data_IF_093350194716
#
_entry.id   IF_093350194716
#
_cell.length_a   1.000
_cell.length_b   1.000
_cell.length_c   1.000
_cell.angle_alpha   90.00
_cell.angle_beta   90.00
_cell.angle_gamma   90.00
#
_symmetry.space_group_name_H-M   'P 1'
#
loop_
_entity.id
_entity.type
_entity.pdbx_description
1 polymer ?
#
# COMPACT_ATOMS: atom_id res chain seq x y z
N UNK A 1 -33.29 -42.39 32.84
CA UNK A 1 -32.07 -42.37 32.06
C UNK A 1 -32.82 -40.60 31.74
N UNK A 2 -32.29 -39.54 31.83
CA UNK A 2 -32.30 -38.25 31.56
C UNK A 2 -31.58 -37.72 30.29
N UNK A 3 -32.37 -37.22 29.14
CA UNK A 3 -31.94 -37.02 28.01
C UNK A 3 -31.24 -35.62 28.38
N UNK A 4 -30.19 -34.94 28.19
CA UNK A 4 -29.81 -33.40 28.29
C UNK A 4 -29.79 -32.76 26.80
N UNK A 5 -30.68 -32.27 26.14
CA UNK A 5 -30.66 -31.41 25.34
C UNK A 5 -29.73 -30.51 25.83
N UNK A 6 -28.96 -30.02 24.20
CA UNK A 6 -27.74 -28.85 24.90
C UNK A 6 -28.53 -28.20 23.62
N UNK A 7 -28.90 -27.01 23.91
CA UNK A 7 -29.31 -25.76 23.43
C UNK A 7 -28.21 -24.50 22.92
N UNK A 8 -27.47 -24.76 21.37
CA UNK A 8 -26.67 -23.84 21.12
C UNK A 8 -27.31 -22.91 20.70
N UNK A 9 -27.09 -21.76 21.45
CA UNK A 9 -27.78 -20.08 21.28
C UNK A 9 -26.56 -19.87 20.00
N UNK A 10 -26.62 -19.60 19.47
CA UNK A 10 -26.23 -18.74 18.43
C UNK A 10 -26.63 -16.98 18.60
N UNK A 11 -25.04 -16.75 18.92
CA UNK A 11 -24.82 -15.20 19.10
C UNK A 11 -24.48 -14.35 17.98
N UNK A 12 -25.41 -13.97 17.49
CA UNK A 12 -25.89 -12.90 16.51
C UNK A 12 -24.74 -11.49 17.04
N UNK A 13 -24.03 -11.25 16.80
CA UNK A 13 -23.13 -10.30 17.21
C UNK A 13 -23.51 -9.32 16.29
N UNK A 14 -23.93 -8.37 16.29
CA UNK A 14 -24.52 -6.73 15.25
C UNK A 14 -23.30 -5.74 16.07
N UNK A 15 -22.84 -5.76 15.25
CA UNK A 15 -21.20 -4.42 15.82
C UNK A 15 -21.97 -3.10 15.13
N UNK A 16 -22.53 -2.33 16.04
CA UNK A 16 -23.29 -1.30 15.35
C UNK A 16 -21.89 -0.13 15.65
N UNK A 17 -21.26 0.32 14.51
CA UNK A 17 -20.77 0.75 14.84
C UNK A 17 -20.88 2.59 14.55
N UNK A 18 -21.21 2.78 15.90
CA UNK A 18 -21.52 4.84 15.73
C UNK A 18 -20.37 5.44 15.52
N UNK A 19 -20.03 5.56 14.68
CA UNK A 19 -18.93 7.16 13.90
C UNK A 19 -20.14 8.31 14.13
N UNK A 20 -19.51 8.64 15.47
CA UNK A 20 -20.06 10.47 15.46
C UNK A 20 -18.73 11.00 14.79
N UNK A 21 -18.46 11.59 13.97
CA UNK A 21 -17.23 12.28 13.51
C UNK A 21 -17.82 13.10 12.77
N UNK A 22 -17.51 14.30 12.62
CA UNK A 22 -18.14 15.88 11.64
C UNK A 22 -18.04 14.73 9.89
N UNK A 23 -19.18 14.56 9.50
CA UNK A 23 -19.15 14.21 8.19
C UNK A 23 -18.65 15.19 6.77
N UNK A 24 -17.57 14.82 6.78
CA UNK A 24 -16.77 15.29 5.92
C UNK A 24 -17.61 14.51 4.54
N UNK A 25 -18.64 15.06 3.62
CA UNK A 25 -19.43 14.86 2.59
C UNK A 25 -18.43 13.71 1.78
N UNK A 26 -18.78 12.72 2.11
CA UNK A 26 -18.01 11.74 1.64
C UNK A 26 -17.94 11.62 0.35
N UNK A 27 -17.03 11.66 -0.74
CA UNK A 27 -17.55 11.99 -2.14
C UNK A 27 -18.57 10.65 -2.73
N UNK A 28 -19.99 10.98 -3.32
CA UNK A 28 -20.46 9.78 -3.36
C UNK A 28 -19.84 8.60 -4.65
N UNK A 29 -18.85 8.97 -5.06
CA UNK A 29 -17.96 8.03 -5.61
C UNK A 29 -16.91 7.15 -4.94
N UNK A 30 -16.67 7.57 -3.32
CA UNK A 30 -16.04 7.01 -2.70
C UNK A 30 -16.82 5.49 -2.37
N UNK A 31 -15.82 4.47 -2.29
CA UNK A 31 -15.94 3.20 -2.04
C UNK A 31 -15.52 3.25 -0.54
N UNK A 32 -16.21 2.44 0.21
CA UNK A 32 -16.54 2.56 1.67
C UNK A 32 -15.17 2.43 1.66
N UNK A 33 -14.60 3.39 3.32
CA UNK A 33 -13.17 3.07 4.02
C UNK A 33 -13.16 1.91 4.70
N UNK A 34 -14.05 1.31 5.05
CA UNK A 34 -13.77 0.38 5.79
C UNK A 34 -13.27 -0.77 4.83
N UNK A 35 -11.91 -0.92 4.99
CA UNK A 35 -11.62 -2.36 4.10
C UNK A 35 -12.03 -3.27 4.77
N UNK A 36 -12.38 -4.68 3.78
CA UNK A 36 -13.11 -5.75 3.69
C UNK A 36 -14.56 -5.75 3.85
N UNK A 37 -15.38 -4.36 3.64
CA UNK A 37 -16.67 -4.18 3.42
C UNK A 37 -16.72 -4.08 1.69
N UNK A 38 -16.04 -3.53 1.27
CA UNK A 38 -15.43 -3.34 -0.19
C UNK A 38 -15.63 -4.38 -0.90
N UNK A 39 -16.97 -4.73 -1.89
CA UNK A 39 -16.72 -5.85 -2.92
C UNK A 39 -17.51 -6.95 -1.89
N UNK A 40 -17.79 -6.95 -0.82
CA UNK A 40 -18.28 -8.33 0.12
C UNK A 40 -20.03 -8.33 -0.77
N UNK A 41 -20.44 -7.57 -0.79
CA UNK A 41 -21.11 -7.41 -1.94
C UNK A 41 -21.36 -7.12 -3.32
N UNK A 42 -20.95 -7.30 -3.95
CA UNK A 42 -20.60 -6.99 -5.12
C UNK A 42 -19.65 -5.87 -5.65
N UNK A 43 -19.51 -5.87 -6.70
CA UNK A 43 -18.75 -4.55 -7.31
C UNK A 43 -19.37 -3.41 -7.22
N UNK A 44 -18.83 -1.75 -6.75
CA UNK A 44 -19.41 -1.06 -6.62
C UNK A 44 -19.88 -0.08 -7.59
N UNK A 45 -21.25 0.34 -7.77
CA UNK A 45 -21.58 1.13 -8.63
C UNK A 45 -20.88 2.99 -8.90
N UNK A 46 -20.01 2.40 -9.75
CA UNK A 46 -19.37 3.83 -10.05
C UNK A 46 -20.24 4.89 -10.72
N UNK A 47 -20.13 6.52 -10.55
CA UNK A 47 -20.58 7.19 -11.88
C UNK A 47 -19.92 7.80 -12.73
N UNK A 48 -20.17 8.38 -13.90
CA UNK A 48 -19.96 9.05 -14.78
C UNK A 48 -19.53 7.63 -15.74
N UNK A 49 -18.03 7.97 -16.33
CA UNK A 49 -17.12 7.35 -17.01
C UNK A 49 -16.55 5.61 -16.65
N UNK A 50 -16.69 6.05 -15.21
CA UNK A 50 -15.75 4.79 -14.63
C UNK A 50 -16.56 3.58 -14.72
N UNK A 51 -15.75 2.30 -14.72
CA UNK A 51 -16.80 1.17 -14.57
C UNK A 51 -16.07 -0.11 -13.90
N UNK A 52 -16.70 -1.15 -12.90
CA UNK A 52 -15.62 -1.78 -12.21
C UNK A 52 -15.88 -2.85 -13.03
N UNK A 53 -14.34 -3.11 -13.32
CA UNK A 53 -14.50 -4.58 -14.05
C UNK A 53 -14.55 -5.91 -12.93
N UNK A 54 -13.61 -5.77 -11.78
CA UNK A 54 -13.54 -6.84 -11.70
C UNK A 54 -13.34 -6.41 -9.82
N UNK A 55 -13.53 -7.74 -8.47
CA UNK A 55 -13.09 -7.19 -7.67
C UNK A 55 -12.07 -8.35 -7.59
N UNK A 56 -10.51 -7.65 -7.10
CA UNK A 56 -9.67 -8.33 -7.65
C UNK A 56 -8.85 -9.27 -5.76
N UNK A 57 -9.34 -8.42 -5.02
CA UNK A 57 -9.27 -8.80 -3.37
C UNK A 57 -10.67 -9.26 -2.40
N UNK A 58 -10.35 -10.00 -1.89
CA UNK A 58 -11.59 -9.78 -1.20
C UNK A 58 -12.79 -10.88 -1.32
N UNK A 59 -13.78 -11.16 -0.61
CA UNK A 59 -14.84 -12.50 0.01
C UNK A 59 -15.42 -12.88 -1.75
N UNK A 60 -15.39 -11.95 -2.46
CA UNK A 60 -16.14 -12.17 -4.03
C UNK A 60 -15.04 -11.95 -5.27
N UNK A 61 -13.80 -12.22 -4.67
CA UNK A 61 -12.22 -12.23 -5.61
C UNK A 61 -12.40 -13.41 -6.30
N UNK A 62 -11.87 -13.38 -7.36
CA UNK A 62 -11.86 -14.42 -8.07
C UNK A 62 -10.57 -15.23 -7.88
N UNK A 63 -10.04 -14.58 -7.06
CA UNK A 63 -8.66 -14.67 -6.73
C UNK A 63 -8.25 -15.71 -5.49
N UNK A 64 -9.37 -15.78 -4.83
CA UNK A 64 -9.98 -16.26 -3.63
C UNK A 64 -9.40 -15.65 -2.20
N UNK A 65 -8.51 -14.91 -2.44
CA UNK A 65 -7.54 -14.50 -1.77
C UNK A 65 -7.96 -14.17 -0.09
N UNK A 66 -9.51 -14.64 0.27
CA UNK A 66 -9.88 -15.16 1.73
C UNK A 66 -8.87 -16.48 2.28
N UNK A 67 -9.13 -17.24 1.32
CA UNK A 67 -8.20 -18.32 1.36
C UNK A 67 -6.72 -17.75 2.40
N UNK A 68 -6.06 -16.76 1.90
CA UNK A 68 -4.81 -16.72 1.99
C UNK A 68 -4.71 -15.72 3.23
N UNK A 69 -6.34 -15.54 4.18
CA UNK A 69 -6.17 -14.21 5.28
C UNK A 69 -6.27 -13.08 4.51
N UNK A 70 -6.76 -12.48 2.98
CA UNK A 70 -6.28 -11.17 2.58
C UNK A 70 -8.21 -10.79 2.52
N UNK A 71 -9.24 -10.86 2.91
CA UNK A 71 -10.05 -10.10 3.07
C UNK A 71 -10.49 -8.70 2.37
N UNK A 72 -9.65 -7.82 2.91
CA UNK A 72 -9.64 -6.74 2.54
C UNK A 72 -8.30 -6.22 2.66
N UNK A 73 -7.87 -5.38 1.10
CA UNK A 73 -6.91 -4.21 0.80
C UNK A 73 -6.93 -3.18 1.32
N UNK A 74 -6.01 -2.22 1.33
CA UNK A 74 -5.72 -0.95 0.14
C UNK A 74 -4.63 -0.76 -0.22
N UNK A 75 -4.94 0.34 -1.44
CA UNK A 75 -3.83 1.17 -2.33
C UNK A 75 -3.98 -0.60 -3.92
N UNK A 76 -3.14 -0.55 -4.03
CA UNK A 76 -2.65 -1.42 -5.41
C UNK A 76 -1.77 -1.02 -5.88
N UNK A 77 -0.41 -1.25 -5.87
CA UNK A 77 0.61 -0.54 -6.43
C UNK A 77 1.63 -0.86 -7.37
N UNK A 78 1.55 -0.99 -8.34
CA UNK A 78 2.28 -2.25 -9.66
C UNK A 78 3.26 -1.43 -10.09
N UNK A 79 4.32 -2.62 -10.52
CA UNK A 79 4.91 -2.63 -11.15
C UNK A 79 5.61 -3.71 -11.86
N UNK A 80 6.31 -3.56 -13.31
CA UNK A 80 6.74 -4.67 -14.19
C UNK A 80 8.56 -5.42 -12.92
N UNK A 81 7.87 -6.11 -13.32
CA UNK A 81 9.46 -7.11 -12.34
C UNK A 81 10.24 -7.31 -13.50
N UNK A 82 10.73 -6.94 -14.55
CA UNK A 82 11.74 -6.87 -15.49
C UNK A 82 11.76 -8.53 -15.98
N UNK A 83 10.82 -9.33 -15.77
CA UNK A 83 10.86 -10.50 -16.13
C UNK A 83 9.57 -10.97 -16.66
N UNK A 84 8.96 -10.16 -16.95
CA UNK A 84 7.21 -10.70 -17.60
C UNK A 84 6.11 -10.75 -16.43
N UNK A 85 6.25 -10.46 -14.96
CA UNK A 85 5.63 -10.57 -14.26
C UNK A 85 5.08 -8.81 -13.54
N UNK A 86 4.27 -9.02 -13.40
CA UNK A 86 3.87 -7.57 -12.79
C UNK A 86 3.52 -8.27 -11.09
N UNK A 87 4.46 -7.14 -10.18
CA UNK A 87 4.56 -7.72 -8.67
C UNK A 87 3.42 -6.33 -8.32
N UNK A 88 2.45 -6.85 -7.65
CA UNK A 88 1.17 -5.68 -6.83
C UNK A 88 1.83 -5.87 -5.49
N UNK A 89 1.95 -4.33 -5.17
CA UNK A 89 2.24 -4.19 -3.43
C UNK A 89 0.60 -3.67 -3.15
N UNK A 90 -0.21 -4.25 -1.69
CA UNK A 90 -1.20 -3.73 -1.10
C UNK A 90 -0.43 -2.93 0.21
N UNK A 91 -1.42 -2.15 0.57
CA UNK A 91 -0.96 -1.40 1.68
C UNK A 91 -1.75 -2.02 2.94
N UNK A 92 -2.74 -1.51 4.38
CA UNK A 92 -3.46 -2.20 5.02
C UNK A 92 -4.37 -3.50 4.35
N UNK A 93 -3.53 -4.57 5.06
CA UNK A 93 -4.53 -5.38 4.35
C UNK A 93 -4.58 -6.39 5.78
N UNK A 94 -6.12 -6.36 6.01
CA UNK A 94 -7.05 -6.99 6.71
C UNK A 94 -7.37 -8.47 6.40
N UNK A 95 -7.69 -9.44 7.41
CA UNK A 95 -7.98 -10.96 6.71
C UNK A 95 -8.02 -11.46 8.92
N UNK A 96 -8.85 -12.66 8.34
CA UNK A 96 -9.34 -13.39 10.01
C UNK A 96 -7.96 -14.43 9.74
N UNK A 97 -7.27 -14.96 10.75
CA UNK A 97 -6.40 -16.09 10.69
C UNK A 97 -5.76 -16.55 11.82
N UNK A 98 -5.65 -18.18 11.98
CA UNK A 98 -5.15 -19.04 12.78
C UNK A 98 -4.42 -18.10 13.95
N UNK A 99 -3.27 -17.46 13.49
CA UNK A 99 -2.35 -16.71 14.46
C UNK A 99 -2.79 -15.85 15.44
N UNK A 100 -4.69 -15.11 14.98
CA UNK A 100 -4.85 -14.31 15.67
C UNK A 100 -5.48 -14.89 16.17
N UNK A 101 -6.42 -15.74 16.48
CA UNK A 101 -7.03 -16.61 17.17
C UNK A 101 -6.37 -16.82 18.45
N UNK A 102 -5.23 -17.37 18.06
CA UNK A 102 -4.21 -18.05 19.60
C UNK A 102 -4.02 -16.38 20.25
N UNK A 103 -3.74 -15.14 19.54
CA UNK A 103 -3.46 -13.92 20.25
C UNK A 103 -5.20 -13.40 21.43
N UNK A 104 -6.52 -14.12 20.83
CA UNK A 104 -7.69 -13.23 21.34
C UNK A 104 -8.15 -12.37 20.45
N UNK A 105 -7.59 -12.65 18.58
CA UNK A 105 -8.23 -11.96 18.03
C UNK A 105 -8.62 -12.02 16.74
N UNK A 106 -9.67 -11.89 16.05
CA UNK A 106 -10.04 -12.63 15.24
C UNK A 106 -9.49 -12.32 14.03
N UNK A 107 -9.01 -10.74 14.15
CA UNK A 107 -8.55 -9.93 12.83
C UNK A 107 -6.83 -9.70 12.76
N UNK A 108 -6.66 -9.92 11.33
CA UNK A 108 -5.28 -9.88 11.56
C UNK A 108 -4.80 -9.09 10.26
N UNK A 109 -4.17 -7.89 10.55
CA UNK A 109 -3.82 -6.94 10.28
C UNK A 109 -2.18 -6.82 9.62
N UNK A 110 -1.92 -6.29 7.93
CA UNK A 110 -0.29 -6.20 7.59
C UNK A 110 -0.61 -4.86 7.47
N UNK A 111 0.85 -4.25 7.31
CA UNK A 111 0.97 -2.39 6.56
C UNK A 111 1.05 -2.97 5.25
N UNK A 112 1.47 -4.30 5.03
CA UNK A 112 2.03 -4.42 3.11
C UNK A 112 2.07 -6.01 2.99
N UNK A 113 1.39 -6.56 1.53
CA UNK A 113 1.23 -7.30 1.44
C UNK A 113 1.83 -7.61 -0.44
N UNK A 114 1.97 -8.65 -1.00
CA UNK A 114 2.23 -8.62 -1.87
C UNK A 114 1.95 -10.05 -3.16
N UNK A 115 1.34 -9.68 -4.23
CA UNK A 115 1.34 -10.66 -4.93
C UNK A 115 1.74 -10.62 -6.70
N UNK A 116 1.51 -11.37 -7.21
CA UNK A 116 2.27 -11.50 -8.44
C UNK A 116 1.35 -11.90 -9.29
N UNK A 117 1.15 -11.49 -10.84
CA UNK A 117 0.33 -11.66 -11.87
C UNK A 117 1.00 -11.56 -13.22
N UNK A 118 0.76 -12.67 -14.17
CA UNK A 118 1.30 -12.80 -15.26
C UNK A 118 0.13 -12.26 -16.58
N UNK A 119 -0.86 -12.32 -15.51
CA UNK A 119 -2.19 -11.83 -16.49
C UNK A 119 -2.48 -10.28 -17.64
N UNK A 120 -2.63 -10.97 -18.73
CA UNK A 120 -2.47 -9.65 -19.89
C UNK A 120 -3.37 -9.57 -20.03
N UNK A 121 -5.00 -9.70 -19.94
CA UNK A 121 -5.97 -9.51 -19.83
C UNK A 121 -6.94 -9.09 -19.12
N UNK A 122 -6.77 -8.09 -18.79
CA UNK A 122 -7.19 -7.32 -17.39
C UNK A 122 -9.17 -6.58 -18.18
N UNK A 123 -9.02 -7.25 -19.30
CA UNK A 123 -10.65 -6.80 -19.31
C UNK A 123 -11.82 -7.58 -18.41
N UNK A 124 -11.04 -8.35 -17.91
CA UNK A 124 -11.91 -9.40 -16.75
C UNK A 124 -11.44 -9.15 -15.40
N UNK A 125 -10.67 -8.36 -15.16
CA UNK A 125 -9.97 -8.26 -13.80
C UNK A 125 -8.14 -8.46 -13.81
N UNK A 126 -7.90 -8.46 -12.80
CA UNK A 126 -6.57 -9.28 -12.74
C UNK A 126 -6.41 -10.64 -11.93
N UNK A 127 -5.67 -11.56 -12.73
CA UNK A 127 -6.03 -13.08 -11.67
C UNK A 127 -4.38 -12.77 -11.31
N UNK A 128 -4.09 -13.13 -10.11
CA UNK A 128 -3.31 -13.16 -9.20
C UNK A 128 -2.29 -15.11 -9.54
N UNK A 129 -1.34 -14.76 -9.80
CA UNK A 129 -0.90 -16.45 -10.06
C UNK A 129 -0.28 -16.61 -8.39
N UNK A 130 -0.01 -15.82 -7.85
CA UNK A 130 0.55 -16.26 -6.60
C UNK A 130 0.37 -15.33 -5.21
N UNK A 131 0.66 -15.34 -3.88
CA UNK A 131 0.34 -14.07 -2.90
C UNK A 131 1.76 -14.48 -2.57
N UNK A 132 2.42 -13.58 -1.47
CA UNK A 132 3.51 -14.22 -0.80
C UNK A 132 3.02 -14.08 0.63
N UNK A 133 3.62 -15.75 1.44
CA UNK A 133 2.98 -16.36 2.09
C UNK A 133 4.09 -16.31 3.68
N UNK A 134 3.42 -16.26 4.30
CA UNK A 134 4.01 -16.41 5.77
C UNK A 134 4.15 -18.41 6.04
N UNK A 135 5.17 -18.37 6.88
CA UNK A 135 5.16 -20.03 6.91
C UNK A 135 4.30 -20.94 7.72
N UNK A 136 3.17 -20.19 7.81
CA UNK A 136 1.90 -20.73 8.33
C UNK A 136 1.14 -20.87 7.03
N UNK A 137 1.34 -20.26 6.12
CA UNK A 137 0.44 -20.36 4.61
C UNK A 137 -0.36 -19.08 4.40
N UNK A 138 -0.31 -17.97 5.19
CA UNK A 138 -1.09 -16.68 4.88
C UNK A 138 -0.35 -15.50 4.10
N UNK A 139 -1.40 -14.82 3.91
CA UNK A 139 -0.56 -13.03 3.22
C UNK A 139 0.64 -12.92 4.38
N UNK A 140 1.41 -12.84 3.95
CA UNK A 140 2.73 -12.42 4.58
C UNK A 140 2.81 -10.76 4.64
N UNK A 141 2.87 -10.22 5.69
CA UNK A 141 3.73 -8.87 6.01
C UNK A 141 4.89 -8.78 5.50
N UNK A 142 5.46 -7.94 4.31
CA UNK A 142 6.88 -8.14 3.60
C UNK A 142 7.62 -7.79 4.34
N UNK A 143 7.72 -6.19 4.48
CA UNK A 143 8.49 -5.15 5.27
C UNK A 143 7.77 -5.17 7.27
N UNK A 144 8.10 -5.88 7.87
CA UNK A 144 7.00 -5.64 9.03
C UNK A 144 7.09 -3.75 9.88
N UNK A 145 5.96 -4.04 10.36
CA UNK A 145 5.84 -2.47 10.97
C UNK A 145 5.83 -2.69 12.77
N UNK A 146 6.07 -2.31 13.78
CA UNK A 146 5.84 -2.65 15.02
C UNK A 146 4.66 -1.91 15.36
N UNK A 147 3.94 -1.57 14.44
CA UNK A 147 2.18 -1.54 15.12
C UNK A 147 2.15 -0.80 16.32
N UNK A 148 3.30 -0.02 16.78
CA UNK A 148 2.75 1.20 17.96
C UNK A 148 2.73 2.39 17.85
N UNK A 149 1.66 2.99 18.17
CA UNK A 149 0.81 4.11 18.12
C UNK A 149 2.09 5.41 18.38
N UNK A 150 2.33 6.65 17.38
CA UNK A 150 3.49 7.28 17.78
C UNK A 150 4.65 7.13 17.85
N UNK A 151 4.89 5.82 17.36
CA UNK A 151 6.12 5.05 16.91
C UNK A 151 6.16 4.76 15.59
N UNK A 152 6.09 3.80 15.09
CA UNK A 152 5.76 3.18 13.95
C UNK A 152 4.24 2.65 13.77
N UNK A 153 3.36 2.74 13.41
CA UNK A 153 2.18 2.10 13.56
C UNK A 153 1.88 1.17 11.93
N UNK A 154 2.00 1.79 10.98
CA UNK A 154 1.95 1.31 9.73
C UNK A 154 3.58 1.15 9.02
N UNK A 155 3.38 0.33 7.67
CA UNK A 155 4.69 0.90 6.65
C UNK A 155 3.66 0.79 5.43
N UNK A 156 3.54 1.75 4.97
CA UNK A 156 2.64 1.63 3.77
C UNK A 156 3.70 1.82 2.79
N UNK A 157 3.29 0.72 1.51
CA UNK A 157 4.12 1.06 0.46
C UNK A 157 3.56 2.24 -1.16
N UNK A 158 4.28 2.76 -1.56
CA UNK A 158 3.71 3.87 -2.14
C UNK A 158 4.14 3.60 -3.49
N UNK A 159 5.40 3.61 -3.90
CA UNK A 159 6.16 2.64 -5.37
C UNK A 159 6.71 1.54 -5.57
N UNK A 160 6.80 1.02 -6.50
CA UNK A 160 7.67 0.31 -6.90
C UNK A 160 8.20 -0.02 -7.90
N UNK A 161 9.80 -0.30 -7.90
CA UNK A 161 10.39 -0.68 -9.37
C UNK A 161 11.11 -1.67 -9.62
N UNK A 162 11.46 -1.84 -10.56
CA UNK A 162 13.11 -2.93 -10.48
C UNK A 162 14.38 -2.73 -11.50
N UNK A 163 14.75 -2.37 -11.13
CA UNK A 163 16.54 -2.05 -11.66
C UNK A 163 17.53 -3.35 -11.57
N UNK A 164 17.53 -3.65 -12.47
CA UNK A 164 17.91 -5.31 -13.09
C UNK A 164 17.25 -6.25 -12.43
N UNK A 165 17.61 -7.55 -11.54
CA UNK A 165 16.97 -8.79 -11.08
C UNK A 165 16.36 -7.72 -9.82
N UNK A 166 16.72 -6.87 -8.88
CA UNK A 166 15.96 -6.24 -7.82
C UNK A 166 15.00 -5.70 -7.92
N UNK A 167 13.93 -6.15 -6.91
CA UNK A 167 13.05 -5.29 -6.89
C UNK A 167 12.94 -4.12 -5.67
N UNK A 168 12.64 -3.20 -6.37
CA UNK A 168 12.56 -2.08 -4.98
C UNK A 168 11.08 -1.15 -4.67
N UNK A 169 10.85 -1.30 -3.11
CA UNK A 169 9.35 -0.71 -2.88
C UNK A 169 9.76 0.38 -1.61
N UNK A 170 9.14 1.38 -2.31
CA UNK A 170 9.29 3.04 -1.46
C UNK A 170 8.14 2.79 -0.59
N UNK A 171 8.35 3.09 0.86
CA UNK A 171 7.37 2.36 1.91
C UNK A 171 7.28 4.19 2.52
N UNK A 172 6.34 4.29 3.43
CA UNK A 172 6.36 5.45 4.21
C UNK A 172 6.26 4.38 5.46
N UNK A 173 7.01 5.43 6.59
CA UNK A 173 6.75 4.65 7.69
C UNK A 173 5.67 5.98 8.39
N UNK A 174 4.73 5.24 8.93
CA UNK A 174 3.07 6.38 9.24
C UNK A 174 3.65 6.32 10.65
N UNK A 175 3.87 7.14 11.21
CA UNK A 175 3.98 7.22 12.88
C UNK A 175 2.96 7.32 13.58
N UNK A 176 1.37 8.18 12.81
CA UNK A 176 -0.06 8.34 13.54
C UNK A 176 -0.71 8.89 12.41
N UNK A 177 -2.08 8.58 12.54
CA UNK A 177 -3.04 8.48 12.02
C UNK A 177 -3.60 10.40 12.50
N UNK A 178 -3.84 11.16 11.64
CA UNK A 178 -4.65 12.56 12.20
C UNK A 178 -5.98 12.02 12.06
N UNK A 179 -6.33 13.47 11.62
CA UNK A 179 -8.31 13.98 10.81
C UNK A 179 -7.88 13.15 9.44
N UNK A 180 -9.26 12.63 8.88
CA UNK A 180 -9.34 12.22 7.73
C UNK A 180 -8.72 12.73 6.35
N UNK A 181 -7.88 12.29 5.59
CA UNK A 181 -6.66 12.77 4.77
C UNK A 181 -5.51 13.50 5.15
N UNK A 182 -5.10 13.36 6.56
CA UNK A 182 -3.66 13.50 7.51
C UNK A 182 -3.19 12.51 8.13
N UNK A 183 -1.71 12.48 7.97
CA UNK A 183 -0.69 11.15 9.02
C UNK A 183 0.39 12.34 9.05
N UNK A 184 0.90 11.95 9.71
CA UNK A 184 2.63 11.63 10.59
C UNK A 184 3.19 10.95 9.83
N UNK A 185 4.55 10.99 9.28
CA UNK A 185 5.49 10.17 8.79
C UNK A 185 6.50 10.31 9.74
N UNK A 186 7.52 9.12 10.10
CA UNK A 186 8.81 9.41 10.56
C UNK A 186 9.73 9.50 9.42
N UNK A 187 9.51 8.94 8.63
CA UNK A 187 10.52 8.81 7.28
C UNK A 187 9.45 8.17 5.84
N UNK A 188 9.94 8.21 4.66
CA UNK A 188 10.33 7.47 3.56
C UNK A 188 11.63 6.60 3.28
N UNK A 189 11.36 5.61 2.90
CA UNK A 189 12.69 4.76 2.75
C UNK A 189 12.82 3.69 1.34
N UNK A 190 13.54 2.93 0.71
CA UNK A 190 12.89 1.64 0.00
C UNK A 190 13.28 0.42 0.88
N UNK A 191 12.93 -0.37 0.57
CA UNK A 191 12.99 -1.68 0.98
C UNK A 191 13.46 -2.61 -0.60
N UNK A 192 14.30 -4.10 -0.51
CA UNK A 192 14.69 -4.57 -1.78
C UNK A 192 14.48 -6.03 -1.19
N UNK A 193 14.22 -6.42 -2.69
CA UNK A 193 14.16 -7.66 -2.83
C UNK A 193 14.93 -8.08 -4.13
N UNK A 194 15.64 -9.21 -4.41
CA UNK A 194 16.18 -10.55 -5.30
C UNK A 194 16.04 -11.60 -5.53
N UNK A 195 14.44 -11.73 -4.70
CA UNK A 195 14.11 -12.89 -4.99
C UNK A 195 12.81 -13.18 -5.48
N UNK A 196 12.25 -11.81 -6.50
CA UNK A 196 10.98 -11.70 -7.15
C UNK A 196 10.00 -11.00 -5.86
N UNK A 197 10.43 -10.57 -4.87
CA UNK A 197 9.29 -9.81 -3.91
C UNK A 197 9.00 -10.84 -2.34
N UNK A 198 9.46 -12.18 -2.57
CA UNK A 198 9.64 -12.95 -1.80
C UNK A 198 9.75 -12.77 -0.19
N UNK A 199 10.91 -12.06 -0.23
CA UNK A 199 11.83 -11.48 0.79
C UNK A 199 12.17 -10.30 0.90
N UNK A 200 12.17 -8.88 1.81
CA UNK A 200 12.47 -7.99 1.59
C UNK A 200 13.22 -7.43 2.45
N UNK A 201 14.69 -6.24 2.19
CA UNK A 201 15.48 -5.79 3.05
C UNK A 201 15.31 -4.59 3.45
N UNK A 202 14.70 -3.72 4.27
CA UNK A 202 14.65 -2.40 4.62
C UNK A 202 16.33 -1.92 4.65
N UNK A 203 15.94 -1.02 3.57
CA UNK A 203 17.41 -0.21 3.75
C UNK A 203 17.25 1.03 4.28
N UNK A 204 17.93 1.05 5.32
CA UNK A 204 17.81 2.80 6.35
C UNK A 204 19.03 4.04 5.58
N UNK A 205 19.84 3.90 5.03
CA UNK A 205 20.60 4.33 4.30
C UNK A 205 19.61 5.28 3.35
N UNK A 206 19.02 4.46 2.91
CA UNK A 206 17.67 5.43 1.88
C UNK A 206 16.42 6.03 2.71
N UNK A 207 16.73 6.46 4.06
CA UNK A 207 15.86 6.89 4.33
C UNK A 207 15.53 8.59 4.40
N UNK A 208 14.52 8.92 4.01
CA UNK A 208 14.21 10.72 3.60
C UNK A 208 13.50 11.22 5.06
N UNK A 209 14.08 11.85 5.56
CA UNK A 209 13.31 12.30 6.77
C UNK A 209 11.78 12.91 6.24
N UNK A 210 11.07 12.74 7.31
CA UNK A 210 9.70 13.71 7.31
C UNK A 210 9.95 15.30 7.67
N UNK A 211 11.15 15.76 7.12
CA UNK A 211 11.30 17.35 7.33
C UNK A 211 12.53 17.99 6.32
N UNK A 212 12.29 18.62 6.20
CA UNK A 212 12.44 19.44 5.01
C UNK A 212 12.27 19.33 4.13
N UNK A 213 13.54 19.40 2.28
CA UNK A 213 12.98 19.32 1.20
C UNK A 213 12.63 18.07 1.37
N UNK A 214 13.35 16.39 2.07
CA UNK A 214 12.79 15.53 1.87
C UNK A 214 10.94 14.75 2.13
N UNK A 215 10.41 15.98 2.94
CA UNK A 215 9.02 15.97 3.13
C UNK A 215 8.49 16.14 2.11
N UNK A 216 8.73 16.65 1.23
CA UNK A 216 8.17 16.31 -0.14
C UNK A 216 8.24 14.84 -0.82
N UNK A 217 8.69 14.00 -0.33
CA UNK A 217 9.07 11.96 -0.95
C UNK A 217 8.61 11.86 -0.11
N UNK A 218 7.53 11.94 1.15
CA UNK A 218 6.96 11.03 2.03
C UNK A 218 6.40 9.85 1.05
N UNK A 219 5.54 10.44 0.22
CA UNK A 219 4.56 9.37 -0.54
C UNK A 219 5.33 9.03 -2.13
N UNK A 220 5.31 8.38 -2.84
CA UNK A 220 6.16 8.42 -4.36
C UNK A 220 5.06 7.66 -5.32
N UNK A 221 5.57 7.96 -6.74
CA UNK A 221 5.35 7.37 -7.69
C UNK A 221 6.56 7.20 -8.36
N UNK A 222 6.96 5.91 -9.27
CA UNK A 222 7.64 6.01 -9.52
C UNK A 222 7.64 5.54 -11.58
N UNK A 223 8.49 5.97 -12.25
CA UNK A 223 8.92 6.07 -14.22
C UNK A 223 10.26 5.40 -14.06
N UNK A 224 10.18 4.38 -14.65
CA UNK A 224 11.52 4.08 -15.35
C UNK A 224 11.62 4.70 -16.77
N UNK A 225 12.84 5.75 -17.13
CA UNK A 225 12.89 6.25 -18.44
C UNK A 225 14.35 6.37 -18.62
N UNK A 226 14.74 5.23 -19.82
CA UNK A 226 16.35 6.23 -20.32
C UNK A 226 17.52 6.20 -19.40
N UNK A 227 17.41 5.00 -18.75
CA UNK A 227 18.23 5.15 -17.52
C UNK A 227 18.44 5.51 -16.39
N UNK A 228 16.76 6.60 -16.05
CA UNK A 228 16.71 7.20 -14.66
C UNK A 228 15.46 6.40 -14.11
N UNK A 229 15.34 6.62 -12.85
CA UNK A 229 14.16 6.29 -12.37
C UNK A 229 13.47 7.81 -11.52
N UNK A 230 12.87 7.87 -12.38
CA UNK A 230 11.94 9.72 -11.47
C UNK A 230 11.25 9.04 -10.95
N UNK A 231 11.53 10.00 -9.49
CA UNK A 231 10.90 9.85 -7.90
C UNK A 231 9.50 10.80 -8.28
N UNK A 232 8.49 10.82 -8.66
CA UNK A 232 7.47 11.99 -8.18
C UNK A 232 6.87 11.41 -6.68
N UNK A 233 6.98 12.72 -5.82
CA UNK A 233 6.85 12.84 -4.16
C UNK A 233 6.03 14.06 -4.03
N UNK A 234 5.44 13.43 -2.96
CA UNK A 234 4.16 14.42 -2.29
C UNK A 234 4.67 14.19 -0.98
N UNK A 235 4.72 15.39 0.00
CA UNK A 235 4.66 15.19 1.48
C UNK A 235 3.29 14.42 2.14
N UNK A 236 3.64 13.57 2.87
CA UNK A 236 2.22 12.77 3.90
C UNK A 236 1.26 13.63 4.02
N UNK A 237 -0.30 13.01 3.59
CA UNK A 237 -1.17 13.55 3.60
C UNK A 237 -2.02 13.82 1.88
N UNK A 238 -3.34 14.02 2.57
CA UNK A 238 -4.15 14.53 0.59
C UNK A 238 -3.82 15.88 0.33
N UNK A 239 -4.22 16.15 -1.15
CA UNK A 239 -4.23 17.75 -1.43
C UNK A 239 -3.09 18.69 -1.43
N UNK A 240 -1.68 17.67 -1.55
CA UNK A 240 -0.60 18.29 -1.89
C UNK A 240 0.23 18.57 -3.08
N UNK A 241 0.87 19.31 -3.18
CA UNK A 241 1.91 20.10 -3.74
C UNK A 241 2.78 18.61 -4.28
N UNK A 242 2.50 18.20 -5.79
CA UNK A 242 3.87 17.34 -6.28
C UNK A 242 4.63 17.59 -6.82
N UNK A 243 5.99 17.05 -6.26
CA UNK A 243 7.26 17.49 -6.58
C UNK A 243 8.02 16.26 -7.73
N UNK A 244 9.31 16.78 -8.16
CA UNK A 244 9.68 15.40 -9.15
C UNK A 244 11.21 15.35 -8.85
N UNK A 245 11.64 14.46 -8.58
CA UNK A 245 13.48 13.93 -8.35
C UNK A 245 13.97 12.83 -9.67
N UNK A 246 15.15 12.55 -9.99
CA UNK A 246 15.26 11.60 -10.73
C UNK A 246 16.80 11.53 -10.12
N UNK A 247 17.18 9.81 -10.26
CA UNK A 247 19.10 9.41 -10.19
C UNK A 247 18.65 8.56 -11.35
N UNK A 248 20.13 8.05 -11.72
CA UNK A 248 20.45 7.20 -12.53
C UNK A 248 19.88 5.68 -11.58
N UNK A 249 19.62 4.78 -12.80
CA UNK A 249 19.16 3.70 -11.70
C UNK A 249 19.55 2.75 -11.20
N UNK A 250 20.90 2.59 -11.66
CA UNK A 250 22.08 1.70 -10.30
C UNK A 250 22.61 2.73 -9.30
N UNK A 251 22.09 3.92 -9.36
CA UNK A 251 22.28 4.44 -7.90
C UNK A 251 20.88 4.88 -7.06
N UNK A 252 19.91 4.50 -7.57
CA UNK A 252 18.39 4.25 -6.83
C UNK A 252 18.68 4.27 -5.53
N UNK A 253 19.82 3.25 -4.85
CA UNK A 253 19.57 3.61 -3.18
C UNK A 253 20.89 4.55 -2.59
N UNK A 254 21.49 5.81 -3.51
CA UNK A 254 22.05 6.73 -3.39
C UNK A 254 21.37 8.25 -3.11
N UNK A 255 20.92 8.27 -2.01
CA UNK A 255 20.11 9.65 -1.63
C UNK A 255 21.11 11.20 -2.50
N UNK A 256 22.24 10.95 -2.14
CA UNK A 256 23.28 12.16 -2.58
C UNK A 256 22.65 12.50 -4.21
N UNK A 257 22.96 11.40 -4.81
CA UNK A 257 22.60 11.43 -6.27
C UNK A 257 21.47 11.71 -7.32
N UNK A 258 20.54 12.08 -6.01
CA UNK A 258 19.26 12.09 -6.74
C UNK A 258 19.22 13.56 -6.95
N UNK A 259 19.16 13.91 -8.61
CA UNK A 259 18.45 15.08 -8.82
C UNK A 259 17.43 15.60 -8.55
N UNK A 260 17.06 16.88 -8.35
CA UNK A 260 15.61 17.42 -7.60
C UNK A 260 15.40 18.51 -8.97
N UNK A 261 14.37 18.92 -9.29
CA UNK A 261 13.45 19.62 -10.34
C UNK A 261 13.29 21.17 -9.78
N UNK A 262 14.17 22.09 -10.17
CA UNK A 262 14.10 23.07 -9.35
C UNK A 262 12.72 23.99 -9.90
N UNK A 263 12.10 23.68 -11.28
CA UNK A 263 11.18 24.49 -12.03
C UNK A 263 11.73 24.66 -13.48
N UNK A 264 12.88 24.67 -13.03
CA UNK A 264 14.17 25.21 -14.58
C UNK A 264 15.12 24.46 -14.95
N UNK A 265 15.73 24.12 -13.70
CA UNK A 265 17.13 23.02 -14.24
C UNK A 265 17.01 21.71 -13.30
N UNK A 266 17.90 20.90 -13.30
CA UNK A 266 18.10 19.41 -12.08
C UNK A 266 19.21 19.84 -11.04
N UNK A 267 18.93 19.81 -9.83
CA UNK A 267 19.87 20.46 -9.03
C UNK A 267 19.83 19.09 -8.10
N UNK A 268 21.30 18.75 -8.16
CA UNK A 268 21.72 17.50 -7.56
C UNK A 268 21.84 17.61 -5.85
N UNK A 269 21.20 16.58 -5.28
CA UNK A 269 21.80 16.36 -3.72
C UNK A 269 21.23 17.29 -3.28
N UNK A 270 19.73 18.05 -3.08
CA UNK A 270 19.30 18.93 -2.61
C UNK A 270 17.54 19.24 -2.73
N UNK A 271 17.57 18.50 -2.06
CA UNK A 271 15.75 18.36 -2.35
C UNK A 271 14.88 19.29 -1.67
N UNK A 272 15.60 20.27 -0.70
CA UNK A 272 15.04 21.52 -0.60
C UNK A 272 14.19 22.25 -1.98
N UNK A 273 15.51 22.10 -3.09
CA UNK A 273 15.48 22.64 -4.29
C UNK A 273 14.38 22.19 -5.11
N UNK A 274 13.50 20.89 -4.46
CA UNK A 274 12.86 20.85 -5.70
C UNK A 274 11.42 21.95 -5.73
N UNK A 275 11.08 22.34 -6.92
CA UNK A 275 10.56 23.09 -7.10
C UNK A 275 9.19 22.24 -7.14
N UNK A 276 7.58 22.20 -6.55
CA UNK A 276 6.43 21.65 -7.45
C UNK A 276 5.79 21.76 -8.59
N UNK A 277 5.38 20.87 -9.44
CA UNK A 277 5.22 20.67 -10.87
C UNK A 277 3.71 20.40 -10.45
N UNK A 278 2.92 20.01 -9.75
CA UNK A 278 1.49 20.17 -10.17
C UNK A 278 0.58 20.20 -8.55
N UNK A 279 -0.30 20.54 -8.59
CA UNK A 279 -1.05 21.25 -6.92
C UNK A 279 -2.15 19.81 -7.10
N UNK A 280 -2.81 19.88 -5.86
CA UNK A 280 -4.10 19.16 -5.49
C UNK A 280 -3.63 17.62 -5.71
N UNK A 281 -2.51 16.96 -5.65
CA UNK A 281 -2.13 15.36 -5.35
C UNK A 281 -3.13 15.05 -4.32
N UNK A 282 -4.19 14.10 -4.24
CA UNK A 282 -4.52 13.16 -3.56
C UNK A 282 -3.33 12.34 -2.80
N UNK A 283 -3.45 10.50 -3.04
CA UNK A 283 -2.64 10.00 -3.00
C UNK A 283 -1.75 9.98 -3.77
N UNK A 284 -0.32 9.36 -3.76
CA UNK A 284 0.61 8.88 -5.00
C UNK A 284 0.65 7.18 -4.85
#
# INVERSE_FOLDING_TARGET
MGSRVLTVAALTVTASVLVTGPTALADPNAINPIAGLNGTFGLPQLHGRAQAVAQVTGMSSPNMTQNVTMIGTDLGIMWDNGRGEVLTAFGDTAGVGVPNLLQGSLWSWRSNAIVRSNDRNLADGMNFDSVVKDAVGQTKEVVPSPKIPFVEISRIPTAGVAVGDTQYLNLMSVKNWGPAGTWDTNFSGLAASTDNGENWAALPETHRPSAGGDRNFQQSAYLKDNGYVYQYGTPPGRSTLGHVARVRDADITRLGEYEYWTGKDWKKGDPAAAAPIVDGVGEL
#
